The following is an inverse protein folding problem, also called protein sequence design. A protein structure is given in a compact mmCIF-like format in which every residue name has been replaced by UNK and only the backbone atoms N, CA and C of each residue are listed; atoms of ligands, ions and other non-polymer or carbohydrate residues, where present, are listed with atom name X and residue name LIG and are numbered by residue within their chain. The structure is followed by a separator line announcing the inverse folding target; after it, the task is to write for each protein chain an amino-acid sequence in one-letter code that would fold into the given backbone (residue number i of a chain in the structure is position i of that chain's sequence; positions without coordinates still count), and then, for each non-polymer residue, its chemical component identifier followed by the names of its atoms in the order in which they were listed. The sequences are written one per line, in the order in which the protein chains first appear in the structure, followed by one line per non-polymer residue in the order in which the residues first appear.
data_IF_448896800712
#
_entry.id   IF_448896800712
#
_cell.length_a   1.000
_cell.length_b   1.000
_cell.length_c   1.000
_cell.angle_alpha   90.00
_cell.angle_beta   90.00
_cell.angle_gamma   90.00
#
_symmetry.space_group_name_H-M   'P 1'
#
loop_
_entity.id
_entity.type
_entity.pdbx_description
1 polymer ?
#
# COMPACT_ATOMS: atom_id res chain seq x y z
N UNK A 1 -9.51 -43.40 -17.98
CA UNK A 1 -8.27 -42.44 -17.57
C UNK A 1 -9.55 -41.18 -17.15
N UNK A 2 -9.69 -41.21 -16.03
CA UNK A 2 -10.21 -39.83 -15.13
C UNK A 2 -9.52 -38.77 -15.71
N UNK A 3 -9.82 -37.84 -16.41
CA UNK A 3 -9.04 -36.30 -16.75
C UNK A 3 -8.82 -35.35 -15.57
N UNK A 4 -7.58 -35.04 -15.11
CA UNK A 4 -7.70 -34.22 -14.06
C UNK A 4 -7.90 -33.40 -14.93
N UNK A 5 -9.36 -32.76 -14.44
CA UNK A 5 -9.68 -31.53 -14.39
C UNK A 5 -8.73 -30.12 -13.11
N UNK A 6 -7.77 -29.83 -14.37
CA UNK A 6 -7.20 -29.06 -13.83
C UNK A 6 -8.20 -27.50 -13.34
N UNK A 7 -8.27 -27.61 -12.04
CA UNK A 7 -8.90 -26.62 -11.03
C UNK A 7 -7.89 -25.40 -11.27
N UNK A 8 -7.95 -24.23 -12.01
CA UNK A 8 -7.61 -23.24 -12.00
C UNK A 8 -6.72 -22.75 -10.86
N UNK A 9 -5.51 -22.39 -10.19
CA UNK A 9 -5.73 -22.20 -8.64
C UNK A 9 -6.21 -21.09 -8.34
N UNK A 10 -6.49 -21.32 -7.57
CA UNK A 10 -7.73 -19.50 -6.53
C UNK A 10 -6.54 -18.71 -6.21
N UNK A 11 -6.97 -17.19 -7.03
CA UNK A 11 -6.36 -16.47 -6.98
C UNK A 11 -6.45 -16.12 -5.44
N UNK A 12 -5.06 -15.53 -4.37
CA UNK A 12 -5.74 -15.10 -3.47
C UNK A 12 -6.23 -13.82 -3.45
N UNK A 13 -7.48 -13.90 -2.18
CA UNK A 13 -8.06 -12.53 -2.31
C UNK A 13 -7.09 -11.55 -1.74
N UNK A 14 -6.37 -11.81 -1.32
CA UNK A 14 -4.90 -10.87 -0.86
C UNK A 14 -4.23 -9.98 -2.03
N UNK A 15 -3.58 -10.63 -2.79
CA UNK A 15 -3.26 -11.04 -4.18
C UNK A 15 -4.10 -10.13 -5.13
N UNK A 16 -5.50 -10.57 -5.05
CA UNK A 16 -7.00 -9.56 -6.11
C UNK A 16 -6.84 -8.13 -5.17
N UNK A 17 -6.78 -7.87 -3.81
CA UNK A 17 -6.55 -6.48 -3.54
C UNK A 17 -5.40 -5.73 -3.72
N UNK A 18 -4.46 -6.65 -3.98
CA UNK A 18 -2.98 -5.79 -3.86
C UNK A 18 -3.19 -5.51 -5.80
N UNK A 19 -3.42 -6.05 -6.75
CA UNK A 19 -4.17 -5.71 -7.84
C UNK A 19 -5.17 -4.29 -8.42
N UNK A 20 -5.67 -4.55 -7.41
CA UNK A 20 -6.88 -3.67 -7.59
C UNK A 20 -6.52 -1.84 -7.13
N UNK A 21 -5.54 -2.29 -5.84
CA UNK A 21 -5.31 -1.04 -5.29
C UNK A 21 -4.30 -0.38 -6.04
N UNK A 22 -3.50 -1.08 -6.73
CA UNK A 22 -2.15 -0.88 -7.43
C UNK A 22 -2.88 -0.29 -9.40
N UNK A 23 -3.91 -0.69 -9.80
CA UNK A 23 -4.62 -0.27 -10.95
C UNK A 23 -5.23 1.10 -10.09
N UNK A 24 -5.48 1.37 -9.11
CA UNK A 24 -6.11 2.84 -8.38
C UNK A 24 -5.20 3.89 -8.70
N UNK A 25 -3.87 3.28 -7.90
CA UNK A 25 -2.66 4.06 -7.77
C UNK A 25 -2.36 4.53 -9.00
N UNK A 26 -1.89 3.66 -10.23
CA UNK A 26 -1.11 3.86 -11.84
C UNK A 26 -2.48 4.94 -12.68
N UNK A 27 -3.74 4.71 -12.32
CA UNK A 27 -4.69 5.66 -13.03
C UNK A 27 -4.61 7.43 -12.27
N UNK A 28 -4.41 7.18 -10.75
CA UNK A 28 -4.20 8.68 -10.30
C UNK A 28 -2.83 9.42 -10.34
N UNK A 29 -1.53 8.63 -11.10
CA UNK A 29 -0.60 9.32 -10.43
C UNK A 29 0.12 9.53 -11.96
N UNK A 30 -0.40 8.39 -12.69
CA UNK A 30 -0.11 7.88 -14.59
C UNK A 30 1.76 7.19 -14.15
N UNK A 31 1.26 6.78 -13.38
CA UNK A 31 3.32 6.22 -13.09
C UNK A 31 2.75 5.04 -13.33
N UNK A 32 4.39 4.30 -13.90
CA UNK A 32 4.10 2.67 -14.29
C UNK A 32 4.07 1.82 -13.27
N UNK A 33 3.43 0.64 -14.06
CA UNK A 33 3.16 -0.62 -13.01
C UNK A 33 4.35 -0.91 -12.26
N UNK A 34 4.53 -0.90 -10.75
CA UNK A 34 5.53 -1.50 -10.13
C UNK A 34 6.52 -0.34 -9.27
N UNK A 35 6.11 0.73 -9.62
CA UNK A 35 6.68 1.74 -8.99
C UNK A 35 6.46 1.20 -7.52
N UNK A 36 8.15 1.32 -6.47
CA UNK A 36 8.03 1.02 -4.81
C UNK A 36 6.34 1.77 -4.24
N UNK A 37 6.54 2.90 -4.27
CA UNK A 37 4.47 3.58 -3.83
C UNK A 37 3.55 3.08 -3.63
N UNK A 38 3.70 2.35 -5.21
CA UNK A 38 2.70 2.02 -6.00
C UNK A 38 2.35 0.62 -5.26
N UNK A 39 3.16 0.22 -4.90
CA UNK A 39 3.41 -1.70 -4.24
C UNK A 39 3.53 -1.32 -2.65
N UNK A 40 3.85 -0.47 -1.92
CA UNK A 40 3.57 -0.13 -0.35
C UNK A 40 1.71 0.35 -0.54
N UNK A 41 1.25 1.12 -1.24
CA UNK A 41 -0.24 1.45 -1.13
C UNK A 41 -1.08 0.35 -1.45
N UNK A 42 -0.37 -0.50 -1.83
CA UNK A 42 -1.37 -1.51 -2.65
C UNK A 42 -1.99 -2.52 -1.31
N UNK A 43 -0.23 -2.90 -0.96
CA UNK A 43 0.05 -3.66 0.67
C UNK A 43 -0.72 -3.07 1.89
N UNK A 44 -0.62 -2.18 2.02
CA UNK A 44 -1.13 -0.89 3.18
C UNK A 44 -2.72 -1.30 3.14
N UNK A 45 -3.54 -1.43 1.48
CA UNK A 45 -4.52 -1.77 1.12
C UNK A 45 -5.21 -2.99 1.90
N UNK A 46 -4.44 -3.91 1.50
CA UNK A 46 -4.73 -5.12 1.29
C UNK A 46 -4.89 -6.03 3.17
N UNK A 47 -3.72 -5.41 3.05
CA UNK A 47 -3.54 -5.81 4.87
C UNK A 47 -4.47 -5.23 6.31
N UNK A 48 -5.30 -3.78 5.66
CA UNK A 48 -6.15 -3.02 6.30
C UNK A 48 -6.90 -3.73 6.05
N UNK A 49 -7.75 -4.40 4.72
CA UNK A 49 -8.78 -5.16 4.08
C UNK A 49 -9.13 -6.13 5.05
N UNK A 50 -7.98 -7.15 5.51
CA UNK A 50 -7.52 -8.49 6.02
C UNK A 50 -7.45 -8.12 7.68
N UNK A 51 -7.53 -7.03 8.57
CA UNK A 51 -7.29 -6.91 9.56
C UNK A 51 -9.16 -6.15 9.97
N UNK A 52 -9.65 -5.83 9.14
CA UNK A 52 -10.84 -5.26 9.08
C UNK A 52 -11.65 -6.03 8.83
N UNK A 53 -11.57 -7.12 8.16
CA UNK A 53 -12.55 -7.95 7.68
C UNK A 53 -13.24 -8.18 6.67
N UNK A 54 -13.27 -6.35 5.98
CA UNK A 54 -14.18 -5.87 5.01
C UNK A 54 -13.22 -5.13 4.33
N UNK A 55 -13.70 -4.34 2.91
CA UNK A 55 -12.87 -3.88 2.09
C UNK A 55 -13.52 -2.43 2.34
N UNK A 56 -12.34 -1.58 2.26
CA UNK A 56 -12.66 -0.27 2.22
C UNK A 56 -12.77 0.68 0.38
N UNK A 57 -13.03 1.70 0.33
CA UNK A 57 -12.59 2.54 -0.91
C UNK A 57 -11.64 2.35 -0.81
N UNK A 58 -11.08 2.30 -2.33
CA UNK A 58 -9.59 2.43 -2.57
C UNK A 58 -8.96 3.90 -2.42
N UNK A 59 -10.23 4.74 -2.83
CA UNK A 59 -9.58 6.63 -2.45
C UNK A 59 -9.73 7.04 -1.11
N UNK A 60 -10.65 6.21 -0.25
CA UNK A 60 -10.19 6.84 1.00
C UNK A 60 -9.15 6.15 1.39
N UNK A 61 -8.64 4.82 1.12
CA UNK A 61 -7.50 4.16 1.58
C UNK A 61 -6.24 4.69 1.23
N UNK A 62 -6.14 5.46 -0.22
CA UNK A 62 -5.48 6.18 -1.11
C UNK A 62 -5.31 7.53 0.21
N UNK A 63 -5.89 8.17 0.72
CA UNK A 63 -6.01 9.43 1.16
C UNK A 63 -5.18 8.95 2.36
N UNK A 64 -5.63 8.04 3.40
CA UNK A 64 -5.21 7.62 4.60
C UNK A 64 -3.82 7.45 4.46
N UNK A 65 -3.22 6.47 3.95
CA UNK A 65 -1.70 6.57 2.87
C UNK A 65 -1.34 7.46 2.79
N UNK A 66 -1.42 8.18 2.37
CA UNK A 66 -0.71 9.66 1.49
C UNK A 66 -0.75 10.90 3.20
N UNK A 67 -1.64 10.58 4.20
CA UNK A 67 -1.93 11.27 5.31
C UNK A 67 -0.74 10.45 6.36
N UNK A 68 -0.83 9.17 6.23
CA UNK A 68 0.42 8.46 7.32
C UNK A 68 1.84 9.02 6.89
N UNK A 69 2.23 8.93 5.42
CA UNK A 69 3.27 9.26 5.18
C UNK A 69 3.78 10.54 5.28
N UNK A 70 2.97 11.65 5.45
CA UNK A 70 3.13 12.98 5.46
C UNK A 70 3.67 13.29 6.92
N UNK A 71 3.03 12.41 7.80
CA UNK A 71 3.18 12.43 9.62
C UNK A 71 4.52 11.88 9.49
N UNK A 72 4.94 11.13 9.10
CA UNK A 72 5.74 9.88 8.92
C UNK A 72 7.49 10.65 8.37
N UNK A 73 7.32 11.81 7.04
CA UNK A 73 8.26 12.46 6.99
C UNK A 73 8.36 13.61 7.73
N UNK A 74 7.33 14.31 8.09
CA UNK A 74 7.51 14.86 9.53
C UNK A 74 8.17 15.21 10.49
N UNK A 75 7.45 13.54 10.91
CA UNK A 75 8.53 13.00 12.35
C UNK A 75 10.15 13.01 12.49
N UNK A 76 10.81 12.20 10.50
CA UNK A 76 11.60 11.86 10.35
C UNK A 76 12.56 13.40 10.39
N UNK A 77 11.67 14.39 9.83
CA UNK A 77 12.50 15.85 9.42
C UNK A 77 12.94 16.48 11.11
N UNK A 78 12.02 15.57 12.06
CA UNK A 78 11.92 16.75 13.43
C UNK A 78 13.34 15.80 14.07
N UNK A 79 13.19 14.21 13.96
CA UNK A 79 14.25 13.91 14.61
C UNK A 79 15.64 14.06 14.39
N UNK A 80 15.86 14.20 12.99
CA UNK A 80 17.24 14.73 12.53
C UNK A 80 17.32 16.34 12.59
N UNK A 81 16.43 17.22 12.82
CA UNK A 81 16.88 18.75 13.41
C UNK A 81 17.12 18.80 15.06
N UNK A 82 16.79 17.50 15.77
CA UNK A 82 17.25 17.52 16.97
C UNK A 82 18.33 17.14 16.98
N UNK A 83 19.05 16.02 16.40
CA UNK A 83 20.28 15.38 16.17
C UNK A 83 21.31 16.72 15.55
N UNK A 84 21.03 17.39 14.68
CA UNK A 84 21.77 18.47 14.23
C UNK A 84 21.67 19.62 15.20
N UNK A 85 20.97 19.87 16.15
CA UNK A 85 20.48 20.78 17.63
C UNK A 85 21.66 20.16 18.80
N UNK A 86 21.72 19.43 18.58
CA UNK A 86 22.21 18.63 20.16
C UNK A 86 23.94 18.32 19.65
N UNK A 87 24.12 18.00 18.46
CA UNK A 87 25.49 17.87 18.02
C UNK A 87 26.96 19.09 17.49
N UNK A 88 25.90 20.31 18.32
CA UNK A 88 26.69 21.59 18.17
C UNK A 88 26.26 22.45 19.58
N UNK A 89 26.25 21.98 20.38
CA UNK A 89 26.10 22.21 21.82
C UNK A 89 27.89 21.68 22.27
#
# INVERSE_FOLDING_TARGET
MPSETIVPEAVSVRYAREQYALGYFQGRTNAEPGGGAGLDFARFYAEWCAREDRPMDVQEAYRRWLADRAEWVAELRYERALEHATNYD
#
